data_IF_170738018238
#
_entry.id   IF_170738018238
#
_cell.length_a   1.000
_cell.length_b   1.000
_cell.length_c   1.000
_cell.angle_alpha   90.00
_cell.angle_beta   90.00
_cell.angle_gamma   90.00
#
_symmetry.space_group_name_H-M   'P 1'
#
loop_
_entity.id
_entity.type
_entity.pdbx_description
1 polymer ?
#
# COMPACT_ATOMS: atom_id res chain seq x y z
N UNK A 1 -20.87 10.10 -16.98
CA UNK A 1 -19.58 10.89 -16.60
C UNK A 1 -18.74 9.83 -15.61
N UNK A 2 -17.64 9.28 -16.11
CA UNK A 2 -16.72 7.87 -15.69
C UNK A 2 -15.51 9.02 -15.10
N UNK A 3 -15.41 8.97 -13.46
CA UNK A 3 -14.38 8.96 -13.13
C UNK A 3 -13.22 8.15 -13.01
N UNK A 4 -12.39 8.32 -13.82
CA UNK A 4 -11.26 7.62 -14.13
C UNK A 4 -9.66 8.46 -13.84
N UNK A 5 -9.88 7.96 -12.26
CA UNK A 5 -8.49 8.74 -11.23
C UNK A 5 -7.46 8.37 -12.50
N UNK A 6 -6.07 9.12 -12.60
CA UNK A 6 -5.39 8.98 -13.57
C UNK A 6 -4.24 8.64 -12.35
N UNK A 7 -4.02 7.31 -12.11
CA UNK A 7 -2.71 7.32 -11.45
C UNK A 7 -1.72 7.36 -13.21
N UNK A 8 -0.71 7.94 -12.58
CA UNK A 8 0.03 8.80 -13.66
C UNK A 8 0.87 7.63 -14.88
N UNK A 9 0.51 7.78 -15.50
CA UNK A 9 0.76 6.98 -16.77
C UNK A 9 2.27 7.76 -17.51
N UNK A 10 3.23 7.08 -17.02
CA UNK A 10 4.79 7.74 -17.47
C UNK A 10 4.25 7.85 -19.04
N UNK A 11 3.93 7.53 -19.73
CA UNK A 11 4.52 7.80 -21.56
C UNK A 11 2.64 8.06 -22.08
N UNK A 12 2.68 9.62 -21.88
CA UNK A 12 1.29 10.16 -22.51
C UNK A 12 1.87 10.93 -23.68
N UNK A 13 1.68 10.60 -24.86
CA UNK A 13 2.64 11.17 -25.87
C UNK A 13 0.42 12.40 -26.01
N UNK A 14 0.49 13.68 -25.84
CA UNK A 14 -0.10 14.72 -25.84
C UNK A 14 -0.25 15.24 -27.37
N UNK A 15 -1.22 14.20 -28.11
CA UNK A 15 -1.24 14.79 -30.10
C UNK A 15 -2.77 15.88 -30.10
N UNK A 16 -2.89 16.88 -29.68
CA UNK A 16 -3.67 17.63 -29.85
C UNK A 16 -3.89 18.16 -31.44
N UNK A 17 -4.55 16.95 -32.05
CA UNK A 17 -5.55 17.07 -33.23
C UNK A 17 -6.48 18.40 -33.39
N UNK A 18 -6.17 19.26 -34.31
CA UNK A 18 -6.73 20.50 -34.72
C UNK A 18 -7.81 19.96 -35.96
N UNK A 19 -9.03 19.55 -35.47
CA UNK A 19 -10.26 19.44 -36.40
C UNK A 19 -10.63 20.10 -36.65
N UNK A 20 -10.25 20.92 -38.09
CA UNK A 20 -11.06 22.28 -38.87
C UNK A 20 -12.16 22.07 -39.67
N UNK A 21 -13.36 22.42 -39.46
CA UNK A 21 -14.43 22.69 -40.49
C UNK A 21 -15.11 23.82 -40.40
N UNK A 22 -15.61 24.34 -41.47
CA UNK A 22 -15.54 25.88 -41.95
C UNK A 22 -16.64 26.36 -40.64
N UNK A 23 -16.93 27.46 -40.34
CA UNK A 23 -17.83 28.53 -39.23
C UNK A 23 -18.17 28.36 -37.74
N UNK A 24 -17.14 28.93 -37.68
CA UNK A 24 -17.46 29.47 -36.12
C UNK A 24 -17.66 28.25 -34.75
N UNK A 25 -16.74 27.72 -34.23
CA UNK A 25 -16.06 27.30 -33.15
C UNK A 25 -15.07 26.27 -33.38
N UNK A 26 -13.62 27.39 -32.89
CA UNK A 26 -12.53 25.96 -32.81
C UNK A 26 -12.66 25.37 -31.23
N UNK A 27 -12.71 23.98 -31.30
CA UNK A 27 -13.51 22.85 -30.48
C UNK A 27 -11.99 21.81 -30.06
N UNK A 28 -10.75 21.72 -29.64
CA UNK A 28 -9.96 21.58 -29.24
C UNK A 28 -10.56 20.37 -28.53
N UNK A 29 -10.35 19.15 -28.90
CA UNK A 29 -10.46 17.84 -28.54
C UNK A 29 -9.18 16.95 -28.39
N UNK A 30 -8.83 17.15 -27.34
CA UNK A 30 -7.60 16.86 -25.99
C UNK A 30 -7.95 14.71 -26.46
N UNK A 31 -7.07 14.34 -26.85
CA UNK A 31 -6.86 13.15 -26.77
C UNK A 31 -5.54 12.22 -26.04
N UNK A 32 -5.79 11.62 -25.79
CA UNK A 32 -4.75 10.73 -24.87
C UNK A 32 -4.27 9.71 -25.25
N UNK A 33 -3.17 9.43 -26.03
CA UNK A 33 -2.71 8.29 -26.46
C UNK A 33 -1.85 7.72 -25.42
N UNK A 34 -2.15 6.33 -24.74
CA UNK A 34 -0.94 5.60 -23.38
C UNK A 34 -0.44 4.49 -25.03
N UNK A 35 0.79 4.32 -24.68
CA UNK A 35 1.31 3.33 -25.15
C UNK A 35 1.82 2.55 -23.89
N UNK A 36 1.92 2.79 -22.81
CA UNK A 36 2.18 1.70 -21.84
C UNK A 36 1.52 2.12 -20.76
N UNK A 37 1.23 1.22 -20.12
CA UNK A 37 0.12 1.82 -18.98
C UNK A 37 0.49 0.72 -17.33
N UNK A 38 1.69 1.53 -16.73
CA UNK A 38 2.12 0.97 -15.64
C UNK A 38 1.11 1.13 -14.50
N UNK A 39 0.71 0.55 -14.14
CA UNK A 39 -0.50 0.46 -12.64
C UNK A 39 0.28 0.86 -11.63
N UNK A 40 0.77 2.35 -11.04
CA UNK A 40 1.02 2.58 -9.91
C UNK A 40 0.59 1.84 -8.68
N UNK A 41 -0.21 1.70 -8.92
CA UNK A 41 -0.96 0.55 -7.41
C UNK A 41 -1.53 -0.78 -7.83
N UNK A 42 -0.76 -1.16 -8.21
CA UNK A 42 -0.75 -2.85 -8.04
C UNK A 42 -0.14 -3.44 -6.35
N UNK A 43 -0.97 -4.05 -5.99
CA UNK A 43 -0.31 -4.58 -4.65
C UNK A 43 1.17 -5.45 -5.05
N UNK A 44 2.14 -4.63 -4.89
CA UNK A 44 3.33 -5.48 -5.88
C UNK A 44 3.47 -6.63 -5.70
N UNK A 45 3.15 -7.31 -6.57
CA UNK A 45 3.95 -9.02 -6.42
C UNK A 45 5.56 -8.64 -5.98
N UNK A 46 5.38 -9.12 -4.88
CA UNK A 46 6.87 -8.51 -4.17
C UNK A 46 7.94 -9.21 -5.70
N UNK A 47 8.82 -8.45 -6.33
CA UNK A 47 9.63 -9.25 -6.88
C UNK A 47 11.11 -8.96 -6.05
N UNK A 48 10.66 -10.39 -5.08
CA UNK A 48 12.14 -11.01 -4.27
C UNK A 48 12.64 -11.18 -4.76
N UNK A 49 14.13 -10.35 -4.71
CA UNK A 49 15.76 -11.13 -5.32
C UNK A 49 15.86 -11.68 -4.24
N UNK A 50 16.47 -12.79 -4.50
CA UNK A 50 17.44 -13.51 -3.46
C UNK A 50 18.30 -12.97 -2.39
N UNK A 51 18.77 -11.71 -2.76
CA UNK A 51 19.53 -10.96 -1.94
C UNK A 51 18.26 -10.32 -0.57
N UNK A 52 17.23 -10.42 -1.18
CA UNK A 52 16.55 -9.85 -0.23
C UNK A 52 15.85 -10.47 0.90
N UNK A 53 15.89 -11.95 0.35
CA UNK A 53 15.38 -12.96 1.62
C UNK A 53 17.02 -13.24 2.20
N UNK A 54 17.83 -13.40 1.84
CA UNK A 54 19.20 -13.35 2.56
C UNK A 54 19.33 -12.65 3.81
N UNK A 55 19.06 -11.14 3.47
CA UNK A 55 19.15 -10.29 4.10
C UNK A 55 17.58 -10.19 5.30
N UNK A 56 16.65 -10.76 5.15
CA UNK A 56 15.86 -10.84 6.05
C UNK A 56 16.01 -12.10 6.99
N UNK A 57 16.59 -13.41 6.39
CA UNK A 57 16.81 -14.14 7.47
C UNK A 57 18.05 -13.97 7.86
N UNK A 58 19.09 -13.02 7.57
CA UNK A 58 20.12 -12.79 8.68
C UNK A 58 19.79 -11.38 9.61
N UNK A 59 18.41 -10.87 9.37
CA UNK A 59 18.20 -10.17 10.66
C UNK A 59 17.11 -10.41 11.31
N UNK A 60 16.34 -11.69 11.24
CA UNK A 60 15.69 -12.77 12.27
C UNK A 60 16.68 -13.29 13.07
N UNK A 61 17.83 -13.75 12.28
CA UNK A 61 18.74 -14.40 13.61
C UNK A 61 19.82 -13.47 14.18
N UNK A 62 20.13 -12.13 13.32
CA UNK A 62 20.91 -11.59 14.34
C UNK A 62 19.95 -10.86 15.64
N UNK A 63 18.69 -10.64 15.74
CA UNK A 63 18.44 -10.14 16.42
C UNK A 63 16.96 -10.69 17.58
N UNK A 64 17.19 -11.84 17.37
CA UNK A 64 16.28 -12.82 18.35
C UNK A 64 15.59 -12.80 19.32
N UNK A 65 15.95 -11.79 20.15
CA UNK A 65 15.29 -11.25 21.53
C UNK A 65 14.90 -10.15 21.44
N UNK A 66 14.78 -9.27 20.55
CA UNK A 66 14.32 -7.68 20.39
C UNK A 66 13.88 -7.39 19.57
N UNK A 67 13.32 -8.58 18.39
CA UNK A 67 12.91 -7.67 17.02
C UNK A 67 11.72 -7.16 16.94
N UNK A 68 10.93 -7.63 17.81
CA UNK A 68 9.14 -6.99 18.27
C UNK A 68 9.27 -5.14 18.76
N UNK A 69 10.44 -5.34 19.53
CA UNK A 69 10.37 -4.08 20.27
C UNK A 69 11.18 -3.22 19.31
N UNK A 70 12.02 -3.33 18.03
CA UNK A 70 12.92 -2.97 17.78
C UNK A 70 11.95 -2.41 16.03
N UNK A 71 11.11 -3.39 16.17
CA UNK A 71 10.03 -3.14 14.97
C UNK A 71 9.01 -1.83 15.43
N UNK A 72 8.51 -2.43 16.32
CA UNK A 72 7.40 -1.70 16.87
C UNK A 72 8.19 0.22 17.35
N UNK A 73 9.52 0.05 17.60
CA UNK A 73 9.94 1.71 17.51
C UNK A 73 10.08 1.96 16.35
N UNK A 74 10.59 1.70 15.12
CA UNK A 74 10.46 1.73 13.67
C UNK A 74 9.47 2.00 13.25
N UNK A 75 8.02 1.68 13.82
CA UNK A 75 6.57 1.89 12.91
C UNK A 75 6.52 3.44 12.91
N UNK A 76 6.89 4.42 14.14
CA UNK A 76 6.53 5.72 14.75
C UNK A 76 7.21 6.54 15.18
N UNK A 77 8.51 6.49 15.04
CA UNK A 77 9.91 6.73 15.60
C UNK A 77 9.24 8.74 16.20
N UNK A 78 8.41 9.13 15.30
CA UNK A 78 8.05 10.60 15.95
C UNK A 78 7.22 10.52 16.82
N UNK A 79 6.54 9.94 17.46
CA UNK A 79 5.72 9.48 18.51
C UNK A 79 6.58 9.21 19.20
N UNK A 80 6.54 9.77 20.79
CA UNK A 80 7.86 9.77 22.40
C UNK A 80 6.56 8.64 22.84
N UNK A 81 7.26 7.79 23.28
CA UNK A 81 6.51 6.93 24.08
C UNK A 81 5.40 5.92 24.24
N UNK A 82 4.59 5.51 24.37
CA UNK A 82 3.20 4.65 23.71
C UNK A 82 3.40 3.05 23.37
N UNK A 83 4.50 3.18 23.86
CA UNK A 83 5.42 1.33 23.51
C UNK A 83 4.48 0.25 23.03
N UNK A 84 3.38 0.15 24.24
CA UNK A 84 2.33 -0.90 24.32
C UNK A 84 1.46 -0.52 22.47
N UNK A 85 1.36 0.46 22.87
CA UNK A 85 0.20 1.03 21.24
C UNK A 85 0.78 0.15 20.43
N UNK A 86 1.58 1.08 19.84
CA UNK A 86 2.74 0.51 18.73
C UNK A 86 3.16 -0.37 18.41
N UNK A 87 3.54 -1.56 19.57
CA UNK A 87 3.19 -3.31 19.65
C UNK A 87 1.78 -3.54 19.18
N UNK A 88 1.22 -3.18 19.38
CA UNK A 88 -0.37 -3.67 19.25
C UNK A 88 -0.71 -3.33 18.09
N UNK A 89 -0.43 -2.06 17.31
CA UNK A 89 -0.70 -1.39 16.06
C UNK A 89 0.27 -2.40 15.06
N UNK A 90 1.45 -2.61 15.57
CA UNK A 90 2.43 -3.87 14.94
C UNK A 90 1.54 -5.32 14.69
N UNK A 91 1.26 -5.95 15.56
CA UNK A 91 0.28 -7.11 15.65
C UNK A 91 -1.02 -6.82 14.43
N UNK A 92 -1.42 -5.37 14.57
CA UNK A 92 -2.84 -5.48 13.80
C UNK A 92 -2.36 -5.82 12.44
N UNK A 93 -1.02 -5.22 11.78
CA UNK A 93 -0.64 -4.88 10.57
C UNK A 93 0.01 -6.48 10.56
N UNK A 94 0.16 -7.08 10.93
CA UNK A 94 1.02 -8.29 10.95
C UNK A 94 -0.66 -9.62 10.35
N UNK A 95 -2.05 -8.90 11.25
CA UNK A 95 -2.62 -9.98 10.91
C UNK A 95 -2.46 -11.07 11.71
N UNK A 96 -3.22 -11.54 12.25
CA UNK A 96 -3.42 -12.92 12.82
C UNK A 96 -3.93 -14.25 11.69
N UNK A 97 -3.89 -15.38 12.11
CA UNK A 97 -4.56 -16.59 11.69
C UNK A 97 -5.62 -17.22 11.50
N UNK A 98 -6.30 -17.56 10.38
CA UNK A 98 -7.76 -17.84 10.32
C UNK A 98 -7.38 -19.18 10.62
N UNK A 99 -7.98 -20.02 11.42
CA UNK A 99 -8.53 -21.02 11.48
C UNK A 99 -9.44 -21.94 10.87
N UNK A 100 -9.61 -23.05 10.26
CA UNK A 100 -10.65 -23.57 9.87
C UNK A 100 -10.57 -25.18 10.67
N UNK A 101 -11.92 -25.38 11.54
CA UNK A 101 -12.05 -26.39 12.35
C UNK A 101 -12.29 -27.87 11.09
N UNK A 102 -11.87 -28.97 11.63
CA UNK A 102 -12.57 -30.35 10.93
C UNK A 102 -14.03 -30.19 11.02
N UNK A 103 -14.77 -29.72 11.65
CA UNK A 103 -16.06 -29.35 11.32
C UNK A 103 -16.52 -28.08 10.53
N UNK A 104 -15.63 -27.65 9.77
CA UNK A 104 -16.16 -26.44 8.96
C UNK A 104 -16.22 -25.27 9.36
N UNK A 105 -16.30 -24.81 10.77
CA UNK A 105 -16.34 -23.81 11.23
C UNK A 105 -15.17 -23.01 11.19
N UNK A 106 -15.11 -21.58 10.53
CA UNK A 106 -14.13 -20.89 10.30
C UNK A 106 -13.81 -19.57 11.76
N UNK A 107 -13.11 -19.36 12.54
CA UNK A 107 -12.56 -18.53 13.51
C UNK A 107 -11.80 -17.66 12.48
N UNK A 108 -12.12 -15.90 12.82
CA UNK A 108 -11.59 -14.92 12.35
C UNK A 108 -10.21 -14.38 12.94
N UNK A 109 -8.92 -14.44 12.34
CA UNK A 109 -7.90 -13.95 12.55
C UNK A 109 -7.29 -12.78 12.84
N UNK A 110 -8.24 -11.69 12.36
CA UNK A 110 -7.96 -10.26 12.65
C UNK A 110 -8.05 -9.65 13.74
N UNK A 111 -7.02 -8.82 14.05
CA UNK A 111 -7.56 -7.99 15.52
C UNK A 111 -7.41 -6.32 15.15
N UNK A 112 -8.98 -6.26 15.89
CA UNK A 112 -9.55 -4.50 15.58
C UNK A 112 -9.11 -3.63 16.59
N UNK A 113 -8.36 -2.58 17.06
CA UNK A 113 -8.20 -1.73 17.70
C UNK A 113 -9.01 -0.46 17.82
N UNK A 114 -9.30 -0.08 19.28
CA UNK A 114 -10.40 1.43 19.37
C UNK A 114 -9.41 1.89 20.50
N UNK A 115 -8.76 3.65 20.23
CA UNK A 115 -7.53 3.92 20.45
C UNK A 115 -8.96 5.06 21.18
N UNK A 116 -9.02 5.48 22.37
CA UNK A 116 -9.74 6.18 22.96
C UNK A 116 -8.82 7.13 24.01
N UNK A 117 -8.36 8.06 23.53
CA UNK A 117 -8.19 9.26 24.22
C UNK A 117 -9.12 10.41 24.69
N UNK A 118 -8.40 11.37 25.93
CA UNK A 118 -9.31 12.58 26.60
C UNK A 118 -8.76 13.38 25.36
N UNK A 119 -9.51 13.84 24.52
CA UNK A 119 -8.91 15.28 24.12
C UNK A 119 -9.61 16.48 24.98
N UNK A 120 -8.45 17.31 25.47
CA UNK A 120 -8.42 18.19 26.01
C UNK A 120 -8.12 19.84 25.43
#
# INVERSE_FOLDING_TARGET
>A
MPKAAMSLCQAASLKKTLLGCGDICWKLRTIMLANNIKLMSKEIAPTISADGVTKIKKFCKAQTKDIFDHLSKSLAPSIHGHEYIKKAVLCMLLGGNEKVLDNGTRIRGDINILLIGKSM
#
